data_IF_877907947472
#
_entry.id   IF_877907947472
#
_cell.length_a   1.000
_cell.length_b   1.000
_cell.length_c   1.000
_cell.angle_alpha   90.00
_cell.angle_beta   90.00
_cell.angle_gamma   90.00
#
_symmetry.space_group_name_H-M   'P 1'
#
loop_
_entity.id
_entity.type
_entity.pdbx_description
1 polymer ?
#
# COMPACT_ATOMS: atom_id res chain seq x y z
N UNK A 1 20.23 18.18 -28.69
CA UNK A 1 20.21 16.90 -28.65
C UNK A 1 18.73 16.77 -27.51
N UNK A 2 17.68 16.21 -28.03
CA UNK A 2 16.27 16.19 -26.93
C UNK A 2 16.44 15.28 -26.12
N UNK A 3 15.58 15.42 -25.16
CA UNK A 3 14.41 14.44 -24.55
C UNK A 3 13.40 14.87 -24.49
N UNK A 4 12.12 14.82 -24.75
CA UNK A 4 10.65 15.54 -24.86
C UNK A 4 9.98 15.39 -23.64
N UNK A 5 9.93 16.59 -23.38
CA UNK A 5 8.34 16.47 -21.74
C UNK A 5 7.02 16.54 -22.99
N UNK A 6 6.56 15.41 -22.75
CA UNK A 6 5.29 15.21 -23.81
C UNK A 6 4.68 15.46 -22.59
N UNK A 7 4.28 16.38 -22.76
CA UNK A 7 3.00 17.34 -22.19
C UNK A 7 1.78 16.98 -23.05
N UNK A 8 1.07 15.49 -22.62
CA UNK A 8 0.09 14.96 -23.33
C UNK A 8 -1.35 15.95 -22.90
N UNK A 9 -1.31 16.79 -23.42
CA UNK A 9 -2.73 18.07 -23.65
C UNK A 9 -3.85 16.64 -22.81
N UNK A 10 -5.03 17.16 -21.78
CA UNK A 10 -5.71 16.37 -21.59
C UNK A 10 -6.89 17.16 -22.22
N UNK A 11 -7.52 17.07 -23.02
CA UNK A 11 -8.86 17.04 -23.53
C UNK A 11 -10.04 16.50 -22.77
N UNK A 12 -11.02 17.22 -22.52
CA UNK A 12 -11.88 17.03 -21.09
C UNK A 12 -12.12 15.49 -21.43
N UNK A 13 -12.40 14.67 -20.42
CA UNK A 13 -13.05 13.49 -19.81
C UNK A 13 -13.15 13.74 -18.17
N UNK A 14 -13.46 14.13 -17.40
CA UNK A 14 -13.88 14.11 -16.20
C UNK A 14 -14.00 12.63 -15.67
N UNK A 15 -14.42 11.71 -15.78
CA UNK A 15 -14.18 10.38 -15.86
C UNK A 15 -13.28 9.30 -15.19
N UNK A 16 -13.22 9.56 -13.48
CA UNK A 16 -12.94 8.87 -12.56
C UNK A 16 -11.30 7.99 -13.04
N UNK A 17 -10.04 8.30 -13.70
CA UNK A 17 -8.65 7.66 -13.63
C UNK A 17 -8.88 6.55 -12.17
N UNK A 18 -8.96 5.37 -12.46
CA UNK A 18 -8.40 4.82 -11.19
C UNK A 18 -6.57 5.11 -11.17
N UNK A 19 -6.52 6.25 -10.16
CA UNK A 19 -5.36 5.81 -9.67
C UNK A 19 -4.52 4.80 -9.42
N UNK A 20 -3.71 4.49 -9.71
CA UNK A 20 -2.89 2.85 -9.84
C UNK A 20 -1.11 3.28 -9.08
N UNK A 21 -0.91 2.59 -8.86
CA UNK A 21 0.59 2.73 -8.24
C UNK A 21 1.36 1.39 -7.69
N UNK A 22 2.51 1.66 -7.90
CA UNK A 22 3.48 0.20 -7.59
C UNK A 22 3.88 0.75 -6.18
N UNK A 23 3.65 -0.57 -5.53
CA UNK A 23 3.72 -0.57 -4.03
C UNK A 23 4.35 -1.74 -3.48
N UNK A 24 4.35 -1.90 -2.04
CA UNK A 24 5.27 -2.98 -1.69
C UNK A 24 4.93 -3.22 -0.29
N UNK A 25 4.95 -4.63 0.41
CA UNK A 25 4.10 -5.52 0.78
C UNK A 25 5.86 -6.47 1.36
N UNK A 26 6.61 -6.62 2.58
CA UNK A 26 7.50 -7.25 3.01
C UNK A 26 6.68 -8.02 3.69
N UNK A 27 7.23 -9.52 3.64
CA UNK A 27 5.87 -10.74 4.31
C UNK A 27 7.30 -11.69 4.49
N UNK A 28 7.06 -13.28 4.86
CA UNK A 28 7.90 -14.17 4.72
C UNK A 28 7.96 -14.73 3.76
N UNK A 29 9.18 -15.81 2.96
CA UNK A 29 8.73 -16.14 2.07
C UNK A 29 7.37 -17.26 1.42
N UNK A 30 6.90 -17.90 2.69
CA UNK A 30 5.79 -19.36 2.63
C UNK A 30 4.53 -17.94 2.68
N UNK A 31 4.53 -16.57 3.19
CA UNK A 31 3.40 -15.88 3.42
C UNK A 31 2.99 -15.44 1.96
N UNK A 32 4.18 -15.13 1.29
CA UNK A 32 4.65 -14.38 -0.15
C UNK A 32 4.02 -15.42 -1.09
N UNK A 33 4.55 -16.94 -0.78
CA UNK A 33 3.72 -17.80 -2.16
C UNK A 33 2.09 -17.80 -1.82
N UNK A 34 1.61 -17.99 -0.62
CA UNK A 34 0.28 -18.10 -0.36
C UNK A 34 -0.48 -17.22 -0.88
N UNK A 35 0.11 -15.64 -0.69
CA UNK A 35 -0.93 -14.25 -0.94
C UNK A 35 -0.68 -14.42 -2.74
N UNK A 36 0.38 -14.74 -3.15
CA UNK A 36 -0.13 -15.02 -4.98
C UNK A 36 -0.67 -15.63 -5.61
N UNK A 37 -0.58 -17.05 -4.83
CA UNK A 37 -1.66 -17.86 -5.06
C UNK A 37 -3.35 -17.72 -4.40
N UNK A 38 -3.43 -17.29 -3.07
CA UNK A 38 -4.86 -17.39 -2.72
C UNK A 38 -5.26 -15.37 -3.20
N UNK A 39 -4.54 -14.50 -3.19
CA UNK A 39 -4.81 -13.16 -3.03
C UNK A 39 -4.81 -12.83 -1.29
N UNK A 40 -4.63 -11.45 -0.77
CA UNK A 40 -4.28 -10.95 0.50
C UNK A 40 -6.02 -11.22 1.14
N UNK A 41 -5.50 -11.49 2.28
CA UNK A 41 -6.79 -11.12 3.05
C UNK A 41 -6.39 -9.84 3.59
N UNK A 42 -7.49 -9.23 4.48
CA UNK A 42 -7.15 -8.04 5.24
C UNK A 42 -6.54 -8.46 6.37
N UNK A 43 -6.09 -7.58 7.37
CA UNK A 43 -6.16 -7.36 8.67
C UNK A 43 -7.53 -7.12 9.58
N UNK A 44 -7.77 -7.56 10.75
CA UNK A 44 -8.98 -6.97 11.06
C UNK A 44 -8.54 -5.82 11.66
N UNK A 45 -7.28 -5.53 12.31
CA UNK A 45 -7.28 -4.10 12.75
C UNK A 45 -5.66 -3.50 12.53
N UNK A 46 -5.27 -2.40 12.68
CA UNK A 46 -3.92 -1.87 12.81
C UNK A 46 -4.49 -0.40 13.01
N UNK A 47 -3.01 0.49 12.35
CA UNK A 47 -2.47 1.75 12.74
C UNK A 47 -3.85 2.93 12.27
N UNK A 48 -4.45 2.39 10.59
CA UNK A 48 -5.63 2.69 10.02
C UNK A 48 -6.48 1.73 10.34
N UNK A 49 -6.62 0.50 11.05
CA UNK A 49 -8.10 -0.13 11.24
C UNK A 49 -7.94 -0.84 10.37
N UNK A 50 -8.60 -1.98 9.50
CA UNK A 50 -8.75 -3.17 9.14
C UNK A 50 -7.90 -2.88 7.57
N UNK A 51 -7.54 -3.86 7.36
CA UNK A 51 -7.19 -3.29 5.63
C UNK A 51 -6.11 -4.17 5.34
N UNK A 52 -5.49 -4.31 3.88
CA UNK A 52 -3.91 -4.52 3.57
C UNK A 52 -3.42 -3.39 3.74
N UNK A 53 -1.96 -3.62 4.30
CA UNK A 53 -0.67 -2.41 4.42
C UNK A 53 0.04 -2.89 3.38
N UNK A 54 0.81 -1.45 2.73
CA UNK A 54 1.24 -1.45 1.38
C UNK A 54 1.99 -0.26 1.62
N UNK A 55 3.38 -0.24 1.00
CA UNK A 55 4.00 1.10 1.43
C UNK A 55 4.32 0.92 -0.62
N UNK A 56 4.81 2.61 -0.86
CA UNK A 56 5.73 3.18 -2.23
C UNK A 56 7.12 3.14 -1.80
N UNK A 57 7.67 2.84 -0.84
CA UNK A 57 9.40 2.26 -0.34
C UNK A 57 9.12 1.20 -0.10
N UNK A 58 10.00 0.56 -1.25
CA UNK A 58 10.85 -0.55 -0.93
C UNK A 58 11.60 -0.68 0.24
N UNK A 59 12.48 -0.32 0.02
CA UNK A 59 13.53 0.00 1.62
C UNK A 59 12.92 -0.16 3.08
N UNK A 60 11.19 0.41 2.90
CA UNK A 60 10.54 0.01 4.35
C UNK A 60 9.85 -1.12 4.25
N UNK A 61 9.83 -1.81 3.02
CA UNK A 61 8.73 -3.44 2.69
C UNK A 61 10.04 -4.37 3.13
N UNK A 62 11.38 -4.08 2.83
CA UNK A 62 12.18 -5.45 3.08
C UNK A 62 12.67 -5.54 4.14
N UNK A 63 12.45 -4.95 5.20
CA UNK A 63 12.66 -5.07 6.42
C UNK A 63 11.90 -5.91 7.24
N UNK A 64 10.95 -5.95 6.79
CA UNK A 64 9.65 -6.54 7.22
C UNK A 64 9.61 -8.25 6.95
N UNK A 65 8.87 -8.81 7.95
CA UNK A 65 8.94 -8.47 9.08
C UNK A 65 9.89 -8.35 10.23
N UNK A 66 9.84 -7.37 10.57
CA UNK A 66 10.95 -7.20 12.04
C UNK A 66 11.81 -8.07 12.45
N UNK A 67 10.85 -9.62 13.22
CA UNK A 67 11.57 -10.83 13.45
C UNK A 67 11.12 -11.68 12.39
N UNK A 68 12.02 -12.05 12.10
CA UNK A 68 11.93 -13.44 11.61
C UNK A 68 11.72 -14.76 11.54
N UNK A 69 10.75 -15.41 11.45
CA UNK A 69 10.64 -16.89 12.27
C UNK A 69 11.67 -18.13 11.77
N UNK A 70 12.10 -18.51 12.29
CA UNK A 70 13.13 -19.52 12.23
C UNK A 70 12.79 -20.22 11.04
N UNK A 71 13.62 -20.68 9.89
CA UNK A 71 13.59 -21.62 8.62
C UNK A 71 12.66 -20.51 7.50
N UNK A 72 12.15 -19.32 8.06
CA UNK A 72 12.01 -18.76 7.11
C UNK A 72 12.77 -17.97 6.23
N UNK A 73 12.41 -17.26 4.75
CA UNK A 73 13.30 -15.97 4.17
C UNK A 73 12.16 -14.98 4.16
N UNK A 74 13.04 -13.55 4.10
CA UNK A 74 11.74 -11.97 3.85
C UNK A 74 11.69 -12.37 2.49
N UNK A 75 10.34 -11.91 1.90
CA UNK A 75 10.16 -11.76 0.64
C UNK A 75 9.46 -10.62 0.74
N UNK A 76 9.38 -10.00 -0.14
CA UNK A 76 8.71 -7.96 -0.76
C UNK A 76 7.64 -8.91 -1.61
N UNK A 77 6.21 -8.33 -1.85
CA UNK A 77 5.79 -8.25 -2.58
C UNK A 77 6.00 -7.30 -3.77
N UNK A 78 6.44 -7.11 -5.10
CA UNK A 78 5.73 -5.96 -6.05
C UNK A 78 4.38 -6.05 -6.18
N UNK A 79 3.88 -4.68 -5.96
CA UNK A 79 2.11 -5.10 -6.27
C UNK A 79 1.62 -3.72 -7.29
N UNK A 80 0.96 -3.90 -7.54
CA UNK A 80 -0.20 -2.90 -8.75
C UNK A 80 -1.19 -2.84 -7.95
N UNK A 81 -1.45 -1.35 -7.18
CA UNK A 81 -2.55 -1.16 -6.19
C UNK A 81 -3.29 -0.18 -6.87
N UNK A 82 -4.45 -0.44 -6.76
CA UNK A 82 -5.60 0.64 -7.33
C UNK A 82 -6.40 0.93 -6.12
N UNK A 83 -5.72 2.54 -5.73
CA UNK A 83 -5.60 3.44 -4.44
C UNK A 83 -7.42 4.05 -4.19
N UNK A 84 -8.37 4.12 -6.10
CA UNK A 84 -9.60 5.07 -5.63
C UNK A 84 -9.98 6.11 -4.68
N UNK A 85 -10.21 5.95 -4.23
CA UNK A 85 -10.65 7.53 -3.22
C UNK A 85 -10.04 7.49 -2.00
N UNK A 86 -9.12 8.00 -2.01
CA UNK A 86 -8.29 7.87 -0.56
C UNK A 86 -8.71 9.07 0.70
N UNK A 87 -8.13 8.38 1.74
CA UNK A 87 -8.26 9.40 2.59
C UNK A 87 -6.93 9.57 3.43
N UNK A 88 -6.76 11.17 3.77
CA UNK A 88 -5.75 11.26 4.10
C UNK A 88 -5.59 11.06 5.88
N UNK A 89 -4.79 10.49 6.61
CA UNK A 89 -4.45 10.66 8.09
C UNK A 89 -3.82 10.70 8.37
N UNK A 90 -3.65 12.13 8.34
CA UNK A 90 -2.47 13.34 9.36
C UNK A 90 -1.88 13.21 10.31
N UNK A 91 -2.44 12.84 11.95
CA UNK A 91 -2.21 12.74 13.22
C UNK A 91 -2.78 11.68 14.03
N UNK A 92 -2.49 11.00 14.66
CA UNK A 92 -3.00 10.05 16.02
C UNK A 92 -4.13 10.38 16.28
N UNK A 93 -5.31 9.88 16.70
CA UNK A 93 -6.44 10.46 16.81
C UNK A 93 -7.27 11.02 15.53
N UNK A 94 -6.79 10.60 14.69
CA UNK A 94 -7.72 11.37 13.70
C UNK A 94 -9.68 10.83 13.43
N UNK A 95 -10.56 11.47 13.50
CA UNK A 95 -11.69 10.79 13.46
C UNK A 95 -12.07 9.95 12.54
N UNK A 96 -11.31 9.74 11.40
CA UNK A 96 -12.03 8.56 10.36
C UNK A 96 -10.83 7.83 10.49
N UNK A 97 -9.38 7.49 11.34
CA UNK A 97 -8.40 6.85 11.04
C UNK A 97 -8.84 5.22 11.41
N UNK A 98 -10.09 4.50 11.96
CA UNK A 98 -10.25 3.49 12.06
C UNK A 98 -11.52 3.08 10.84
N UNK A 99 -12.03 4.30 10.57
CA UNK A 99 -13.75 4.11 10.25
C UNK A 99 -13.83 4.81 8.73
N UNK A 100 -12.05 5.33 8.42
CA UNK A 100 -12.55 5.71 6.36
C UNK A 100 -13.31 4.58 5.38
N UNK A 101 -13.31 3.81 5.52
CA UNK A 101 -13.72 2.72 4.83
C UNK A 101 -14.86 2.75 4.68
N UNK A 102 -16.16 3.24 5.95
CA UNK A 102 -17.52 3.58 6.35
C UNK A 102 -17.97 4.80 6.03
N UNK A 103 -16.51 5.23 5.59
CA UNK A 103 -17.03 6.42 4.39
C UNK A 103 -17.19 6.86 3.21
N UNK A 104 -16.60 5.58 2.95
CA UNK A 104 -17.02 5.22 1.30
C UNK A 104 -15.97 5.31 0.77
N UNK A 105 -14.54 5.63 1.40
CA UNK A 105 -13.04 5.40 0.97
C UNK A 105 -12.88 3.89 0.65
N UNK A 106 -11.88 4.60 -0.34
CA UNK A 106 -11.31 2.60 -0.66
C UNK A 106 -9.87 2.52 -0.03
N UNK A 107 -8.81 3.72 0.28
CA UNK A 107 -7.84 3.26 0.75
C UNK A 107 -8.17 4.85 2.00
N UNK A 108 -6.84 4.31 3.19
CA UNK A 108 -6.51 5.25 4.07
C UNK A 108 -5.18 5.44 4.22
N UNK A 109 -4.43 6.44 3.92
CA UNK A 109 -2.74 6.67 3.75
C UNK A 109 -1.98 7.94 4.66
N UNK A 110 -1.09 7.36 4.96
CA UNK A 110 -0.69 7.98 6.48
C UNK A 110 0.54 9.03 5.81
N UNK A 111 0.60 9.96 5.56
CA UNK A 111 1.98 10.94 4.78
C UNK A 111 2.90 10.91 5.89
N UNK A 112 4.09 11.24 5.00
CA UNK A 112 5.52 11.13 5.98
C UNK A 112 5.50 12.49 6.94
N UNK A 113 6.17 12.37 7.76
CA UNK A 113 6.01 13.60 8.88
C UNK A 113 5.18 14.17 9.76
N UNK A 114 4.02 13.17 9.64
CA UNK A 114 3.21 13.51 10.63
C UNK A 114 2.69 13.15 12.01
N UNK A 115 3.47 12.68 12.44
CA UNK A 115 4.38 11.88 14.02
C UNK A 115 2.96 10.36 14.18
N UNK A 116 2.77 9.74 12.73
CA UNK A 116 2.10 8.31 12.99
C UNK A 116 2.83 7.22 12.49
N UNK A 117 4.32 7.46 11.78
CA UNK A 117 4.69 6.93 11.48
C UNK A 117 6.66 7.32 11.18
N UNK A 118 7.90 6.51 11.39
CA UNK A 118 9.08 7.17 11.39
C UNK A 118 9.21 7.83 10.06
N UNK A 119 9.61 8.74 10.84
CA UNK A 119 10.64 10.09 9.63
C UNK A 119 10.64 10.08 8.37
N UNK A 120 10.07 10.47 7.35
CA UNK A 120 9.78 10.30 6.00
C UNK A 120 9.21 8.79 5.30
N UNK A 121 8.46 8.42 6.54
CA UNK A 121 8.12 7.06 5.84
C UNK A 121 6.38 7.53 5.51
N UNK A 122 5.85 6.36 5.03
CA UNK A 122 4.48 6.78 4.69
C UNK A 122 3.99 5.55 4.30
N UNK A 123 2.46 5.09 4.76
CA UNK A 123 1.67 3.82 4.83
C UNK A 123 0.45 3.81 4.68
N UNK A 124 0.14 3.29 3.24
CA UNK A 124 -1.24 3.11 2.96
C UNK A 124 -2.06 1.77 3.55
N UNK A 125 -2.86 1.90 3.51
CA UNK A 125 -4.27 0.66 4.14
C UNK A 125 -5.41 0.71 3.29
N UNK A 126 -5.39 -0.44 2.34
CA UNK A 126 -6.27 -0.56 1.50
C UNK A 126 -7.81 -1.76 1.67
N UNK A 127 -8.59 -1.31 1.69
CA UNK A 127 -10.20 -1.93 2.06
C UNK A 127 -10.61 -3.10 1.31
N UNK A 128 -10.32 -2.53 0.27
CA UNK A 128 -10.89 -4.25 -0.86
C UNK A 128 -9.57 -5.06 -1.47
N UNK A 129 -9.32 -6.27 -0.91
CA UNK A 129 -8.06 -7.40 -1.11
C UNK A 129 -7.31 -7.03 -3.37
N UNK A 130 -9.07 -7.19 -3.89
CA UNK A 130 -8.93 -7.03 -5.35
C UNK A 130 -8.69 -5.99 -6.00
N UNK A 131 -8.32 -5.02 -5.00
CA UNK A 131 -7.63 -3.71 -5.50
C UNK A 131 -6.22 -3.85 -5.90
N UNK A 132 -5.58 -4.67 -5.39
CA UNK A 132 -3.90 -5.19 -5.26
C UNK A 132 -3.96 -6.65 -6.09
N UNK A 133 -2.96 -6.27 -7.21
CA UNK A 133 -2.31 -6.98 -8.14
C UNK A 133 -1.35 -7.77 -8.01
N UNK A 134 -0.89 -8.85 -7.14
CA UNK A 134 0.63 -9.04 -7.20
C UNK A 134 1.51 -9.16 -8.49
N UNK A 135 2.68 -8.33 -9.01
CA UNK A 135 3.24 -8.64 -9.45
C UNK A 135 4.47 -9.77 -9.71
N UNK A 136 5.46 -9.85 -9.13
CA UNK A 136 6.09 -10.37 -8.62
C UNK A 136 6.79 -11.03 -6.96
N UNK A 137 7.35 -11.68 -6.61
CA UNK A 137 8.03 -11.98 -5.42
C UNK A 137 9.32 -11.72 -5.54
N UNK A 138 10.24 -10.91 -4.45
CA UNK A 138 11.51 -10.47 -4.52
C UNK A 138 11.90 -10.88 -3.00
N UNK A 139 13.06 -12.18 -3.19
CA UNK A 139 13.53 -12.73 -2.11
C UNK A 139 14.86 -11.68 -1.47
N UNK A 140 15.07 -11.37 -0.03
CA UNK A 140 15.42 -9.99 0.49
C UNK A 140 16.41 -10.70 1.49
#
# INVERSE_FOLDING_TARGET
MEVTDVVMTMGLDKRRRSRTYIMYHGTTGTAALSIKKHGFQRSTDGMLGPGVYVSRSFQKARVFPANLPVGEQRAVLNLRVRVGKVKKIDRQGHPLQKTWHQHGYDTAWVPPNCGMVPIGMEEDCVWDPRRIKVLDIIYV
#
